data_IF_590540594475
#
_entry.id   IF_590540594475
#
_cell.length_a   1.000
_cell.length_b   1.000
_cell.length_c   1.000
_cell.angle_alpha   90.00
_cell.angle_beta   90.00
_cell.angle_gamma   90.00
#
_symmetry.space_group_name_H-M   'P 1'
#
loop_
_entity.id
_entity.type
_entity.pdbx_description
1 polymer ?
#
# COMPACT_ATOMS: atom_id res chain seq x y z
N UNK A 1 -9.36 -0.97 14.82
CA UNK A 1 -10.87 -1.95 14.09
C UNK A 1 -10.20 -1.81 12.45
N UNK A 2 -10.39 -2.84 11.86
CA UNK A 2 -10.03 -3.30 10.32
C UNK A 2 -11.22 -1.87 9.55
N UNK A 3 -11.89 -1.61 9.81
CA UNK A 3 -12.97 -0.36 9.00
C UNK A 3 -12.16 0.94 9.33
N UNK A 4 -11.35 1.36 10.74
CA UNK A 4 -10.09 2.62 10.38
C UNK A 4 -9.39 2.94 9.69
N UNK A 5 -8.86 1.38 8.84
CA UNK A 5 -7.67 1.38 8.09
C UNK A 5 -8.18 2.28 6.89
N UNK A 6 -9.41 2.01 6.01
CA UNK A 6 -9.75 3.01 5.60
C UNK A 6 -9.92 4.43 5.79
N UNK A 7 -10.03 4.93 7.09
CA UNK A 7 -10.21 6.32 7.04
C UNK A 7 -9.05 7.17 6.77
N UNK A 8 -8.30 7.02 7.20
CA UNK A 8 -6.47 7.38 6.56
C UNK A 8 -6.33 8.01 8.16
N UNK A 9 -6.52 7.41 9.04
CA UNK A 9 -6.22 7.43 10.53
C UNK A 9 -4.47 6.83 10.83
N UNK A 10 -4.40 5.84 10.32
CA UNK A 10 -2.90 5.53 10.46
C UNK A 10 -1.94 5.79 9.48
N UNK A 11 -0.31 5.93 9.50
CA UNK A 11 0.21 6.68 8.94
C UNK A 11 1.01 5.15 8.23
N UNK A 12 0.76 3.91 8.97
CA UNK A 12 1.32 2.63 8.35
C UNK A 12 0.30 1.24 8.69
N UNK A 13 0.25 0.29 7.99
CA UNK A 13 -0.85 -0.85 8.57
C UNK A 13 0.36 -1.99 8.36
N UNK A 14 0.82 -2.33 9.28
CA UNK A 14 1.34 -3.47 9.45
C UNK A 14 0.43 -5.23 9.57
N UNK A 15 0.89 -6.13 8.83
CA UNK A 15 0.06 -7.10 8.86
C UNK A 15 1.01 -8.61 8.31
N UNK A 16 0.60 -9.69 8.83
CA UNK A 16 1.53 -10.62 8.01
C UNK A 16 1.00 -11.26 6.24
N UNK A 17 1.76 -11.73 5.76
CA UNK A 17 1.52 -12.14 4.45
C UNK A 17 0.43 -12.47 4.16
N UNK A 18 -0.61 -13.09 4.96
CA UNK A 18 -1.99 -13.94 5.09
C UNK A 18 -3.12 -13.36 5.11
N UNK A 19 -2.93 -12.37 5.71
CA UNK A 19 -4.17 -11.67 6.25
C UNK A 19 -4.02 -10.29 5.71
N UNK A 20 -2.96 -9.56 5.38
CA UNK A 20 -2.54 -8.89 4.60
C UNK A 20 -2.91 -8.81 3.17
N UNK A 21 -3.19 -9.88 2.58
CA UNK A 21 -3.75 -10.10 1.13
C UNK A 21 -4.81 -10.56 1.38
N UNK A 22 -5.65 -11.30 2.22
CA UNK A 22 -6.60 -11.51 2.41
C UNK A 22 -7.57 -10.09 2.42
N UNK A 23 -6.99 -8.92 3.24
CA UNK A 23 -7.80 -8.03 3.51
C UNK A 23 -7.77 -6.65 2.21
N UNK A 24 -6.48 -7.14 1.32
CA UNK A 24 -6.16 -6.10 0.27
C UNK A 24 -6.75 -7.17 -1.12
N UNK A 25 -7.11 -8.16 -1.50
CA UNK A 25 -7.61 -8.87 -2.46
C UNK A 25 -9.31 -8.37 -1.80
N UNK A 26 -9.45 -8.44 -0.73
CA UNK A 26 -11.15 -8.08 -0.02
C UNK A 26 -11.79 -7.25 -0.62
N UNK A 27 -10.71 -6.10 0.01
CA UNK A 27 -10.77 -4.01 -0.75
C UNK A 27 -10.90 -4.04 -2.02
N UNK A 28 -9.47 -5.14 -2.95
CA UNK A 28 -10.11 -4.68 -4.78
C UNK A 28 -11.56 -5.04 -4.94
N UNK A 29 -11.77 -5.88 -4.93
CA UNK A 29 -12.99 -7.12 -5.22
C UNK A 29 -14.31 -6.04 -4.56
N UNK A 30 -14.34 -5.77 -3.36
CA UNK A 30 -15.38 -4.74 -2.74
C UNK A 30 -15.44 -3.32 -3.73
N UNK A 31 -14.07 -2.56 -4.12
CA UNK A 31 -14.27 -1.70 -5.05
C UNK A 31 -14.63 -1.70 -6.65
N UNK A 32 -14.35 -3.04 -6.97
CA UNK A 32 -14.86 -3.28 -8.17
C UNK A 32 -16.60 -3.60 -8.26
N UNK A 33 -16.87 -4.28 -6.64
CA UNK A 33 -18.54 -4.46 -6.76
C UNK A 33 -19.16 -2.85 -6.78
N UNK A 34 -18.79 -2.18 -5.90
CA UNK A 34 -19.04 -0.86 -5.66
C UNK A 34 -19.37 0.10 -6.91
N UNK A 35 -18.03 0.18 -7.75
CA UNK A 35 -18.09 0.47 -9.00
C UNK A 35 -19.28 0.35 -10.19
N UNK A 36 -19.35 -1.21 -10.28
CA UNK A 36 -20.21 -1.93 -11.33
C UNK A 36 -21.41 -1.62 -10.32
N UNK A 37 -21.72 -1.57 -9.23
CA UNK A 37 -23.41 -1.75 -9.05
C UNK A 37 -23.60 0.39 -9.27
N UNK A 38 -22.98 0.74 -9.06
CA UNK A 38 -23.06 2.35 -9.15
C UNK A 38 -23.18 2.69 -10.87
N UNK A 39 -22.63 2.38 -11.72
CA UNK A 39 -22.53 2.14 -12.84
C UNK A 39 -24.23 1.43 -13.48
N UNK A 40 -24.29 0.11 -13.07
CA UNK A 40 -25.47 -0.46 -13.51
C UNK A 40 -26.87 0.46 -12.76
N UNK A 41 -26.87 0.90 -11.86
CA UNK A 41 -27.68 1.77 -11.11
C UNK A 41 -27.92 2.82 -11.90
N UNK A 42 -27.22 3.35 -12.21
CA UNK A 42 -27.13 4.76 -13.34
C UNK A 42 -27.45 4.78 -14.37
N UNK A 43 -26.98 3.28 -15.07
CA UNK A 43 -27.81 2.76 -16.59
C UNK A 43 -28.66 1.65 -16.84
N UNK A 44 -29.83 2.00 -15.40
CA UNK A 44 -30.51 1.08 -15.48
C UNK A 44 -31.85 1.00 -16.73
N UNK A 45 -31.84 2.12 -16.74
CA UNK A 45 -33.28 3.04 -17.87
C UNK A 45 -32.46 4.06 -18.15
N UNK A 46 -33.72 4.70 -19.22
CA UNK A 46 -33.40 5.88 -20.11
C UNK A 46 -33.33 7.44 -19.22
N UNK A 47 -34.02 7.25 -18.37
CA UNK A 47 -34.28 8.08 -17.25
C UNK A 47 -33.38 8.64 -16.37
N UNK A 48 -32.40 7.42 -15.86
CA UNK A 48 -31.42 7.79 -15.24
C UNK A 48 -30.48 7.94 -15.66
N UNK A 49 -30.03 7.06 -17.14
CA UNK A 49 -29.00 7.37 -17.97
C UNK A 49 -28.89 8.86 -18.46
N UNK A 50 -30.11 9.37 -18.63
CA UNK A 50 -29.88 10.83 -19.22
C UNK A 50 -29.85 11.65 -18.13
N UNK A 51 -30.37 11.56 -16.99
CA UNK A 51 -30.22 12.21 -15.48
C UNK A 51 -28.75 12.28 -15.10
N UNK A 52 -28.27 11.06 -15.79
CA UNK A 52 -26.50 10.63 -14.76
C UNK A 52 -25.85 11.69 -15.84
N UNK A 53 -26.22 11.99 -16.57
CA UNK A 53 -25.09 13.29 -17.73
C UNK A 53 -24.79 13.90 -16.98
N UNK A 54 -25.08 14.84 -16.15
CA UNK A 54 -24.56 15.98 -15.14
C UNK A 54 -23.62 15.25 -14.46
N UNK A 55 -23.60 14.21 -13.53
CA UNK A 55 -23.02 13.84 -12.61
C UNK A 55 -21.57 12.91 -13.24
N UNK A 56 -21.38 12.56 -14.40
CA UNK A 56 -20.34 12.19 -14.93
C UNK A 56 -19.08 12.50 -14.38
N UNK A 57 -18.77 14.03 -14.32
CA UNK A 57 -17.38 14.57 -13.54
C UNK A 57 -17.19 13.73 -12.35
N UNK A 58 -18.35 13.73 -11.20
CA UNK A 58 -18.37 12.98 -10.11
C UNK A 58 -17.72 11.66 -9.84
N UNK A 59 -18.55 10.99 -11.10
CA UNK A 59 -18.32 9.51 -11.04
C UNK A 59 -16.99 9.52 -11.75
N UNK A 60 -16.34 9.81 -13.11
CA UNK A 60 -15.00 9.72 -13.23
C UNK A 60 -13.78 10.32 -11.72
N UNK A 61 -14.44 11.00 -10.79
CA UNK A 61 -13.36 11.37 -9.30
C UNK A 61 -13.63 10.10 -9.20
N UNK A 62 -14.89 9.96 -8.57
CA UNK A 62 -15.07 8.74 -7.79
C UNK A 62 -14.23 7.21 -8.36
N UNK A 63 -14.43 7.13 -9.60
CA UNK A 63 -13.72 5.67 -10.02
C UNK A 63 -12.07 6.11 -9.94
N UNK A 64 -11.82 7.19 -10.31
CA UNK A 64 -10.50 6.89 -9.90
C UNK A 64 -9.85 7.11 -8.71
N UNK A 65 -9.92 7.64 -6.83
CA UNK A 65 -10.42 7.40 -6.10
C UNK A 65 -10.03 5.72 -5.77
N UNK A 66 -11.17 5.13 -6.20
CA UNK A 66 -11.29 3.35 -6.20
C UNK A 66 -10.51 2.80 -7.12
N UNK A 67 -9.04 3.50 -7.69
CA UNK A 67 -8.76 2.56 -8.89
C UNK A 67 -7.30 2.50 -7.98
N UNK A 68 -6.81 1.90 -7.65
CA UNK A 68 -5.89 1.15 -7.40
C UNK A 68 -4.68 0.97 -8.25
N UNK A 69 -4.57 1.12 -9.47
CA UNK A 69 -3.60 0.83 -10.59
C UNK A 69 -3.21 2.40 -10.52
N UNK A 70 -3.55 3.49 -9.96
CA UNK A 70 -2.47 4.52 -10.01
C UNK A 70 -1.33 4.56 -8.83
N UNK A 71 -1.01 3.24 -8.03
CA UNK A 71 0.16 3.40 -7.00
C UNK A 71 1.01 2.70 -7.20
N UNK A 72 1.39 2.20 -8.62
CA UNK A 72 2.18 1.61 -9.31
C UNK A 72 2.79 -0.18 -8.48
N UNK A 73 3.57 -0.25 -7.79
CA UNK A 73 4.03 -1.91 -7.27
C UNK A 73 4.40 -1.63 -5.74
N UNK A 74 4.71 -2.12 -5.45
CA UNK A 74 5.32 -2.58 -3.93
C UNK A 74 6.36 -2.94 -4.01
N UNK A 75 7.30 -1.85 -2.95
CA UNK A 75 8.56 -2.23 -2.93
C UNK A 75 8.78 -3.76 -1.71
N UNK A 76 9.71 -4.78 -2.20
CA UNK A 76 10.31 -5.40 -1.24
C UNK A 76 11.15 -4.93 0.17
N UNK A 77 10.89 -5.39 1.33
CA UNK A 77 11.71 -5.00 2.05
C UNK A 77 12.32 -6.09 2.35
N UNK A 78 13.75 -6.19 3.12
CA UNK A 78 14.64 -6.60 3.73
C UNK A 78 15.62 -7.35 2.65
N UNK A 79 15.38 -6.51 1.36
CA UNK A 79 16.93 -7.09 0.36
C UNK A 79 17.82 -6.07 -0.08
N UNK A 80 18.79 -6.67 -0.12
CA UNK A 80 20.14 -5.55 -0.60
C UNK A 80 19.79 -4.13 -1.97
N UNK A 81 18.81 -4.32 -2.50
CA UNK A 81 18.78 -3.59 -3.59
C UNK A 81 17.39 -3.52 -4.03
N UNK A 82 16.69 -2.05 -4.53
CA UNK A 82 15.50 -2.34 -4.83
C UNK A 82 14.65 -3.22 -5.75
N UNK A 83 14.24 -3.82 -5.17
CA UNK A 83 12.76 -4.81 -5.43
C UNK A 83 11.35 -4.19 -5.73
N UNK A 84 11.05 -4.18 -6.89
CA UNK A 84 9.54 -3.40 -7.06
C UNK A 84 9.02 -4.85 -7.62
N UNK A 85 7.34 -5.23 -6.71
CA UNK A 85 6.75 -6.34 -7.35
C UNK A 85 5.44 -5.81 -7.94
N UNK A 86 5.50 -5.68 -9.73
CA UNK A 86 4.37 -5.12 -10.30
C UNK A 86 2.95 -5.92 -9.77
N UNK A 87 1.85 -5.30 -9.78
CA UNK A 87 0.63 -6.15 -9.68
C UNK A 87 0.22 -7.44 -10.58
N UNK A 88 -0.34 -8.56 -10.32
CA UNK A 88 -0.70 -8.87 -11.35
C UNK A 88 -1.36 -8.86 -12.50
N UNK A 89 -1.85 -7.84 -12.66
CA UNK A 89 -2.94 -7.22 -13.33
C UNK A 89 -2.47 -6.04 -14.40
N UNK A 90 -1.25 -6.09 -14.34
CA UNK A 90 -0.58 -4.94 -14.44
C UNK A 90 -0.70 -4.86 -16.33
N UNK A 91 -1.37 -3.57 -16.52
CA UNK A 91 -1.00 -2.88 -18.09
C UNK A 91 0.27 -2.35 -18.77
N UNK A 92 0.37 -2.27 -19.79
CA UNK A 92 2.12 -1.34 -20.11
C UNK A 92 1.68 -0.17 -19.27
N UNK A 93 0.85 0.88 -18.87
CA UNK A 93 0.80 1.87 -18.17
C UNK A 93 1.16 1.94 -16.89
N UNK A 94 0.61 0.35 -16.25
CA UNK A 94 0.97 0.29 -14.73
C UNK A 94 2.34 0.37 -14.51
N UNK A 95 2.83 -0.69 -15.26
CA UNK A 95 4.67 -1.28 -15.74
C UNK A 95 5.38 0.07 -15.97
N UNK A 96 4.47 0.91 -16.69
CA UNK A 96 5.56 2.14 -16.59
C UNK A 96 5.53 2.94 -15.20
N UNK A 97 4.96 3.03 -14.57
CA UNK A 97 4.74 3.50 -12.98
C UNK A 97 5.35 2.76 -12.00
N UNK A 98 5.25 1.11 -12.63
CA UNK A 98 6.11 0.23 -11.39
C UNK A 98 7.66 0.75 -12.04
N UNK A 99 8.04 0.99 -13.44
CA UNK A 99 9.22 0.74 -13.33
C UNK A 99 9.72 2.45 -13.08
N UNK A 100 9.00 3.24 -12.86
CA UNK A 100 9.21 4.73 -12.42
C UNK A 100 9.06 5.21 -11.12
N UNK A 101 8.75 4.48 -10.43
CA UNK A 101 8.85 4.00 -8.61
C UNK A 101 10.33 3.40 -8.44
N UNK A 102 10.27 2.18 -9.46
CA UNK A 102 11.82 1.91 -8.94
C UNK A 102 12.98 2.73 -8.88
N UNK A 103 12.73 3.69 -10.34
CA UNK A 103 14.04 4.49 -10.12
C UNK A 103 13.87 5.31 -9.13
N UNK A 104 12.70 5.44 -8.85
CA UNK A 104 12.37 6.68 -7.69
C UNK A 104 13.08 6.00 -6.28
N UNK A 105 13.12 5.00 -6.19
CA UNK A 105 13.79 3.95 -4.84
C UNK A 105 15.23 3.96 -5.14
N UNK A 106 15.52 4.17 -6.08
CA UNK A 106 17.37 4.14 -6.86
C UNK A 106 17.75 5.32 -6.19
N UNK A 107 17.02 6.56 -6.22
CA UNK A 107 17.64 7.40 -6.53
C UNK A 107 17.54 8.26 -4.98
N UNK A 108 16.18 7.88 -4.32
CA UNK A 108 16.39 8.26 -2.86
C UNK A 108 16.85 7.45 -1.76
N UNK A 109 17.62 6.50 -2.69
CA UNK A 109 18.44 5.61 -1.83
C UNK A 109 17.78 4.76 -0.67
N UNK A 110 16.27 4.51 -1.13
CA UNK A 110 15.30 3.93 0.00
C UNK A 110 15.87 2.51 0.59
N UNK A 111 16.37 1.59 -0.25
CA UNK A 111 16.91 0.48 0.77
C UNK A 111 18.67 0.96 1.76
N UNK A 112 19.16 1.66 1.57
CA UNK A 112 20.01 2.08 1.85
C UNK A 112 19.65 2.75 3.17
N UNK A 113 18.40 3.58 3.16
CA UNK A 113 18.65 4.19 4.54
C UNK A 113 17.27 3.27 5.32
N UNK A 114 16.81 2.46 4.95
CA UNK A 114 16.19 1.39 5.37
C UNK A 114 17.15 0.48 6.26
N UNK A 115 18.43 0.07 5.82
CA UNK A 115 19.27 -0.52 6.29
C UNK A 115 19.90 0.10 7.61
N UNK A 116 20.01 1.58 7.28
CA UNK A 116 21.05 2.35 8.18
C UNK A 116 19.82 2.17 9.41
N UNK A 117 18.71 2.66 9.19
CA UNK A 117 18.11 2.55 9.87
C UNK A 117 17.99 1.33 11.22
N UNK A 118 17.70 0.01 10.53
CA UNK A 118 17.84 -1.16 10.98
C UNK A 118 19.52 -1.51 11.61
N UNK A 119 20.12 -1.22 11.24
CA UNK A 119 21.58 -1.62 11.95
C UNK A 119 21.66 -0.54 13.42
N UNK A 120 21.02 0.66 12.83
CA UNK A 120 21.12 1.62 14.26
C UNK A 120 20.61 0.83 15.33
N UNK A 121 19.11 0.62 14.75
CA UNK A 121 18.27 -0.19 16.03
C UNK A 121 18.72 -1.39 16.60
N UNK A 122 19.74 -2.40 15.66
CA UNK A 122 20.24 -3.98 16.03
C UNK A 122 21.11 -3.35 16.76
N UNK A 123 21.97 -2.24 16.55
CA UNK A 123 23.27 -1.92 17.57
C UNK A 123 22.63 -1.55 18.92
N UNK A 124 21.74 -0.77 18.85
CA UNK A 124 20.70 -0.05 20.13
C UNK A 124 20.78 -1.39 20.96
N UNK A 125 19.59 -2.64 20.50
CA UNK A 125 19.21 -3.18 20.94
C UNK A 125 20.35 -4.35 21.56
N UNK A 126 21.81 -4.97 20.97
CA UNK A 126 23.00 -5.70 21.41
C UNK A 126 23.58 -4.37 22.71
N UNK A 127 23.58 -3.24 22.68
CA UNK A 127 24.10 -2.86 23.85
C UNK A 127 23.21 -2.91 24.94
N UNK A 128 21.88 -2.57 25.01
CA UNK A 128 20.68 -2.63 25.62
C UNK A 128 21.12 -4.06 26.77
N UNK A 129 20.96 -5.32 26.04
CA UNK A 129 21.46 -6.58 26.51
C UNK A 129 22.61 -6.62 26.73
N UNK A 130 23.64 -6.14 26.74
CA UNK A 130 25.08 -5.57 27.19
C UNK A 130 25.08 -5.20 28.79
N UNK A 131 24.04 -4.00 29.02
CA UNK A 131 23.94 -3.36 30.04
C UNK A 131 23.07 -4.05 30.80
N UNK A 132 21.98 -5.10 30.69
CA UNK A 132 21.38 -5.54 31.58
C UNK A 132 22.33 -7.21 31.72
N UNK A 133 22.72 -7.41 31.12
CA UNK A 133 23.96 -8.25 31.83
C UNK A 133 25.03 -7.87 32.97
N UNK A 134 25.40 -6.84 32.35
CA UNK A 134 27.04 -6.26 33.54
C UNK A 134 26.05 -5.63 34.43
N UNK A 135 25.09 -5.38 34.62
CA UNK A 135 24.04 -4.81 36.02
C UNK A 135 23.39 -6.15 36.59
N UNK A 136 23.22 -7.28 35.92
CA UNK A 136 23.11 -8.45 36.95
C UNK A 136 24.28 -9.31 37.48
N UNK A 137 25.45 -9.02 36.55
CA UNK A 137 27.07 -9.28 37.26
C UNK A 137 27.17 -8.56 38.23
N UNK A 138 26.87 -7.02 38.37
CA UNK A 138 27.19 -6.52 39.40
C UNK A 138 26.28 -6.42 40.54
N UNK A 139 25.09 -7.14 40.89
CA UNK A 139 24.24 -7.58 42.08
C UNK A 139 24.32 -8.47 42.36
N UNK A 140 25.32 -9.36 42.08
CA UNK A 140 25.97 -10.70 42.69
C UNK A 140 27.19 -10.60 43.64
#
# INVERSE_FOLDING_TARGET
>A
EGREAFLGTFDAIIADGFTGNVFLKTTEGLGKLVKKSLVESLMHNIWTKIGSIPSLPAIKRFSKVMDYKEYGGALFLGVQKPVVKAHGSSDEKLFKFTVKQAEQFVKNKAVDQLTEVYESQTNKDKMNEIKEFIAELEAK
#
